data_IF_095645338820
#
_entry.id   IF_095645338820
#
_cell.length_a   1.000
_cell.length_b   1.000
_cell.length_c   1.000
_cell.angle_alpha   90.00
_cell.angle_beta   90.00
_cell.angle_gamma   90.00
#
_symmetry.space_group_name_H-M   'P 1'
#
loop_
_entity.id
_entity.type
_entity.pdbx_description
1 polymer ?
#
# COMPACT_ATOMS: atom_id res chain seq x y z
N UNK A 1 -11.79 -5.21 -8.68
CA UNK A 1 -12.34 -4.48 -7.45
C UNK A 1 -12.10 -3.30 -7.55
N UNK A 2 -13.12 -1.97 -7.32
CA UNK A 2 -12.80 -1.17 -8.08
C UNK A 2 -13.45 -0.23 -6.88
N UNK A 3 -13.14 -0.19 -5.73
CA UNK A 3 -12.83 0.82 -4.76
C UNK A 3 -12.11 0.72 -3.65
N UNK A 4 -10.50 0.77 -4.12
CA UNK A 4 -9.64 0.41 -3.11
C UNK A 4 -8.90 1.86 -3.08
N UNK A 5 -8.32 2.06 -1.94
CA UNK A 5 -7.27 3.07 -1.19
C UNK A 5 -6.04 2.53 -1.24
N UNK A 6 -4.87 2.58 -2.26
CA UNK A 6 -4.12 1.65 -2.58
C UNK A 6 -3.07 1.43 -1.61
N UNK A 7 -3.20 3.00 -0.84
CA UNK A 7 -2.28 2.66 1.05
C UNK A 7 -2.86 1.55 2.11
N UNK A 8 -4.24 2.17 1.90
CA UNK A 8 -4.88 1.37 2.76
C UNK A 8 -5.09 -0.55 2.52
N UNK A 9 -4.66 -1.06 1.01
CA UNK A 9 -4.38 -2.05 0.30
C UNK A 9 -3.13 -2.75 1.33
N UNK A 10 -2.25 -2.26 1.41
CA UNK A 10 -0.67 -2.55 1.97
C UNK A 10 -1.32 -4.02 3.27
N UNK A 11 -0.94 -5.42 2.56
CA UNK A 11 -1.12 -6.47 3.38
C UNK A 11 -0.20 -6.28 4.80
N UNK A 12 -0.38 -6.50 6.18
CA UNK A 12 0.18 -6.78 7.28
C UNK A 12 1.66 -7.00 7.27
N UNK A 13 1.91 -8.01 5.99
CA UNK A 13 3.33 -8.49 6.24
C UNK A 13 4.20 -7.79 5.56
N UNK A 14 3.47 -6.78 4.40
CA UNK A 14 4.37 -5.48 3.98
C UNK A 14 4.55 -4.76 4.72
N UNK A 15 3.35 -4.49 5.25
CA UNK A 15 3.39 -2.84 6.58
C UNK A 15 4.56 -3.20 7.73
N UNK A 16 4.64 -4.42 7.97
CA UNK A 16 5.77 -4.98 8.84
C UNK A 16 7.19 -5.15 7.87
N UNK A 17 7.28 -5.18 7.47
CA UNK A 17 8.70 -5.24 6.27
C UNK A 17 8.84 -3.69 6.16
N UNK A 18 8.12 -3.24 5.70
CA UNK A 18 8.45 -1.58 5.43
C UNK A 18 8.63 -1.19 6.88
N UNK A 19 7.66 -1.17 7.86
CA UNK A 19 8.48 -0.78 9.41
C UNK A 19 9.62 -1.21 9.83
N UNK A 20 10.17 -2.29 9.61
CA UNK A 20 11.50 -2.57 9.57
C UNK A 20 12.08 -1.70 8.94
N UNK A 21 12.12 -1.78 7.56
CA UNK A 21 12.79 -0.38 7.17
C UNK A 21 13.04 0.40 7.63
N UNK A 22 12.07 1.13 8.01
CA UNK A 22 12.39 2.84 8.70
C UNK A 22 12.26 2.90 10.02
N UNK A 23 12.70 1.59 10.31
CA UNK A 23 12.85 1.72 12.12
C UNK A 23 11.57 1.98 13.22
N UNK A 24 10.62 1.43 12.44
CA UNK A 24 9.38 2.00 12.96
C UNK A 24 8.47 0.82 13.73
N UNK A 25 7.65 0.90 14.71
CA UNK A 25 6.79 -0.19 16.26
C UNK A 25 5.64 -0.76 14.93
N UNK A 26 5.09 -1.51 14.87
CA UNK A 26 3.86 -2.22 13.98
C UNK A 26 2.80 -2.58 15.33
N UNK A 27 3.47 -2.86 16.15
CA UNK A 27 2.84 -3.59 17.23
C UNK A 27 1.81 -2.90 18.12
N UNK A 28 1.36 -1.36 17.87
CA UNK A 28 -0.07 -0.84 18.02
C UNK A 28 -1.17 -1.36 17.31
N UNK A 29 -0.39 -1.31 16.21
CA UNK A 29 -1.77 -1.55 14.98
C UNK A 29 -1.90 -2.82 14.15
N UNK A 30 -0.43 -3.91 14.49
CA UNK A 30 -1.00 -5.25 13.88
C UNK A 30 -0.28 -6.04 15.14
N UNK A 31 -1.22 -6.69 14.87
CA UNK A 31 -1.32 -7.66 16.06
C UNK A 31 -1.69 -9.38 15.63
N UNK A 32 -0.94 -10.32 15.84
CA UNK A 32 -1.44 -11.52 15.03
C UNK A 32 -1.48 -11.65 13.71
N UNK A 33 -0.61 -11.13 12.67
CA UNK A 33 -0.31 -10.96 11.46
C UNK A 33 -1.95 -9.95 10.77
N UNK A 34 -2.70 -9.04 11.93
CA UNK A 34 -3.91 -9.08 11.24
C UNK A 34 -3.74 -7.19 11.97
N UNK A 35 -4.04 -6.38 11.18
CA UNK A 35 -4.38 -4.46 11.90
C UNK A 35 -5.64 -5.12 12.91
N UNK A 36 -5.58 -4.08 13.48
CA UNK A 36 -6.54 -4.01 15.23
C UNK A 36 -7.02 -2.42 15.17
N UNK A 37 -8.31 -2.32 15.43
CA UNK A 37 -8.82 -0.78 15.49
C UNK A 37 -10.22 -1.49 16.31
N UNK A 38 -10.91 -0.33 16.82
CA UNK A 38 -12.17 -0.18 17.50
C UNK A 38 -13.74 0.48 17.28
N UNK A 39 -12.83 1.63 16.22
CA UNK A 39 -14.03 2.78 15.86
C UNK A 39 -13.04 3.37 14.35
N UNK A 40 -13.92 4.37 14.00
CA UNK A 40 -13.59 4.99 12.81
C UNK A 40 -11.91 5.78 12.73
N UNK A 41 -12.03 6.48 14.58
CA UNK A 41 -10.85 6.97 14.18
C UNK A 41 -9.46 6.24 14.52
N UNK A 42 -9.71 5.03 15.30
CA UNK A 42 -8.59 4.45 15.18
C UNK A 42 -7.92 3.45 14.35
N UNK A 43 -8.83 3.02 13.02
CA UNK A 43 -8.86 2.86 11.70
C UNK A 43 -8.36 3.90 11.06
N UNK A 44 -8.49 5.00 11.23
CA UNK A 44 -7.50 6.28 10.19
C UNK A 44 -5.99 5.80 11.35
N UNK A 45 -5.82 5.93 12.06
CA UNK A 45 -4.62 5.68 13.18
C UNK A 45 -3.98 4.90 12.49
N UNK A 46 -4.43 3.49 12.27
CA UNK A 46 -3.79 2.56 11.84
C UNK A 46 -3.35 2.81 10.37
N UNK A 47 -4.43 3.20 9.24
CA UNK A 47 -4.05 3.66 8.10
C UNK A 47 -2.92 4.60 7.74
N UNK A 48 -2.95 5.94 8.39
CA UNK A 48 -1.98 6.89 9.04
C UNK A 48 -0.42 5.80 9.00
N UNK A 49 -0.61 5.04 9.72
CA UNK A 49 0.60 4.62 10.54
C UNK A 49 1.21 3.15 9.08
N UNK A 50 0.31 2.61 8.09
CA UNK A 50 0.62 2.53 7.14
C UNK A 50 0.81 3.24 5.90
N UNK A 51 0.56 4.21 5.44
CA UNK A 51 0.59 4.94 4.64
C UNK A 51 2.14 5.72 4.66
N UNK A 52 2.29 6.10 5.92
CA UNK A 52 3.53 6.78 5.91
C UNK A 52 5.14 6.36 6.28
N UNK A 53 4.99 4.76 5.72
CA UNK A 53 5.67 3.56 5.92
C UNK A 53 6.17 3.78 3.96
N UNK A 54 5.59 4.30 2.95
CA UNK A 54 5.84 4.03 1.79
C UNK A 54 6.84 5.55 1.46
N UNK A 55 7.50 5.56 1.56
CA UNK A 55 8.39 7.11 1.05
C UNK A 55 8.97 7.38 0.08
N UNK A 56 9.43 5.88 -0.76
CA UNK A 56 9.99 6.53 -2.16
C UNK A 56 9.44 5.42 -3.51
N UNK A 57 9.86 5.93 -4.64
CA UNK A 57 9.01 5.43 -5.97
C UNK A 57 9.26 3.78 -5.38
N UNK A 58 10.70 3.38 -5.27
CA UNK A 58 9.90 1.78 -5.45
C UNK A 58 9.31 1.48 -4.14
N UNK A 59 8.81 2.12 -3.03
CA UNK A 59 7.84 1.45 -2.24
C UNK A 59 6.94 1.47 -2.61
N UNK A 60 6.29 2.74 -3.69
CA UNK A 60 4.54 2.58 -4.10
C UNK A 60 5.01 1.71 -5.28
N UNK A 61 6.00 1.44 -5.91
CA UNK A 61 5.81 0.63 -6.77
C UNK A 61 5.59 -1.32 -6.30
N UNK A 62 6.21 -1.27 -5.08
CA UNK A 62 5.94 -2.71 -4.36
C UNK A 62 4.49 -2.67 -3.80
N UNK A 63 4.38 -1.54 -3.18
CA UNK A 63 2.58 -1.38 -3.08
C UNK A 63 1.79 -2.15 -4.09
N UNK A 64 1.87 -1.85 -5.60
CA UNK A 64 0.55 -1.70 -6.31
C UNK A 64 1.52 -3.19 -6.81
N UNK A 65 2.56 -3.52 -6.74
CA UNK A 65 2.31 -4.63 -7.16
C UNK A 65 2.32 -5.77 -6.44
N UNK A 66 2.64 -5.55 -5.10
CA UNK A 66 2.28 -6.85 -3.95
C UNK A 66 0.68 -6.94 -4.22
N UNK A 67 -0.51 -5.48 -3.99
CA UNK A 67 -2.08 -5.47 -4.07
C UNK A 67 -2.18 -6.50 -5.20
N UNK A 68 -1.73 -6.04 -6.13
CA UNK A 68 -2.56 -6.78 -7.42
C UNK A 68 -2.02 -7.99 -8.12
N UNK A 69 -0.81 -8.42 -7.24
CA UNK A 69 -0.48 -9.66 -7.73
C UNK A 69 -1.29 -10.67 -6.87
N UNK A 70 -1.90 -10.00 -5.32
CA UNK A 70 -2.70 -10.66 -4.61
C UNK A 70 -3.93 -10.68 -4.77
N UNK A 71 -4.43 -9.91 -5.46
CA UNK A 71 -5.97 -10.08 -6.43
C UNK A 71 -5.91 -10.76 -7.46
N UNK A 72 -5.12 -10.92 -8.31
CA UNK A 72 -4.92 -11.99 -9.08
C UNK A 72 -5.03 -13.23 -8.46
N UNK A 73 -4.10 -13.65 -7.44
CA UNK A 73 -4.22 -15.07 -7.05
C UNK A 73 -5.91 -15.27 -6.45
N UNK A 74 -6.34 -14.70 -5.94
CA UNK A 74 -7.77 -14.30 -5.92
C UNK A 74 -8.59 -14.36 -6.86
N UNK A 75 -8.58 -14.25 -7.99
CA UNK A 75 -9.02 -14.47 -9.24
C UNK A 75 -10.12 -13.24 -9.89
N UNK A 76 -9.27 -12.08 -9.57
CA UNK A 76 -9.52 -10.39 -10.13
C UNK A 76 -8.91 -10.48 -11.14
N UNK A 77 -9.57 -10.05 -12.19
CA UNK A 77 -8.97 -9.71 -13.54
C UNK A 77 -8.78 -8.44 -14.07
N UNK A 78 -9.71 -7.67 -12.69
CA UNK A 78 -9.13 -6.36 -13.29
C UNK A 78 -9.72 -5.43 -11.86
N UNK A 79 -8.91 -4.20 -11.73
CA UNK A 79 -8.91 -3.13 -10.67
C UNK A 79 -8.82 -1.59 -10.96
N UNK A 80 -9.48 -0.94 -9.99
CA UNK A 80 -9.48 0.57 -10.51
C UNK A 80 -8.96 0.91 -8.53
N UNK A 81 -8.16 1.87 -8.36
CA UNK A 81 -7.69 2.10 -7.07
C UNK A 81 -7.46 3.53 -6.74
N UNK A 82 -7.71 4.11 -6.17
CA UNK A 82 -8.08 5.73 -5.67
C UNK A 82 -6.61 5.69 -4.92
N UNK A 83 -5.87 6.87 -5.62
CA UNK A 83 -4.83 7.36 -5.13
C UNK A 83 -5.04 8.53 -4.13
N UNK A 84 -3.84 8.87 -3.38
CA UNK A 84 -3.39 10.50 -2.83
C UNK A 84 -2.34 10.75 -2.88
N UNK A 85 -2.32 11.59 -3.42
CA UNK A 85 -0.97 12.29 -3.85
C UNK A 85 -0.37 12.72 -2.60
N UNK A 86 -1.58 13.62 -1.17
CA UNK A 86 -0.63 13.97 -0.09
C UNK A 86 0.13 13.05 0.53
N UNK A 87 -0.12 12.08 0.66
CA UNK A 87 1.08 10.64 1.27
C UNK A 87 2.54 11.25 0.58
N UNK A 88 2.60 11.10 -0.66
CA UNK A 88 3.74 11.28 -1.42
C UNK A 88 4.52 12.56 -1.21
N UNK A 89 3.86 13.79 -1.57
CA UNK A 89 4.07 14.93 -0.73
C UNK A 89 4.51 15.16 0.26
N UNK A 90 3.86 14.30 1.45
CA UNK A 90 3.97 14.66 2.80
C UNK A 90 6.20 13.64 2.59
N UNK A 91 6.16 12.03 2.09
CA UNK A 91 7.10 11.34 1.84
C UNK A 91 8.10 12.82 1.19
N UNK A 92 8.29 13.64 0.68
CA UNK A 92 9.21 14.55 -0.32
C UNK A 92 8.74 13.88 -1.93
N UNK A 93 7.71 13.48 -2.19
CA UNK A 93 8.47 13.23 -3.84
C UNK A 93 6.87 14.11 -4.03
N UNK A 94 6.97 13.96 -5.93
CA UNK A 94 6.02 14.82 -6.47
C UNK A 94 4.83 13.92 -6.38
N UNK A 95 3.89 14.84 -6.85
CA UNK A 95 2.79 14.01 -7.27
C UNK A 95 2.71 13.31 -8.99
N UNK A 96 3.65 13.08 -9.91
CA UNK A 96 4.12 12.39 -10.69
C UNK A 96 4.83 11.36 -10.47
N UNK A 97 5.75 11.22 -9.41
CA UNK A 97 6.77 10.60 -8.92
C UNK A 97 5.85 9.18 -8.70
N UNK A 98 5.34 9.71 -7.57
CA UNK A 98 4.30 8.73 -6.80
C UNK A 98 3.04 8.38 -8.20
N UNK A 99 2.65 8.84 -8.49
CA UNK A 99 1.94 8.26 -10.26
C UNK A 99 2.43 7.19 -11.09
N UNK A 100 3.82 7.82 -10.84
CA UNK A 100 4.92 7.12 -12.40
C UNK A 100 5.18 5.87 -11.68
N UNK A 101 5.30 5.41 -10.43
CA UNK A 101 5.63 4.50 -9.43
C UNK A 101 4.46 3.22 -9.57
N UNK A 102 3.58 3.97 -9.18
CA UNK A 102 2.12 3.46 -8.85
C UNK A 102 2.25 2.75 -10.32
N UNK A 103 2.28 3.09 -11.29
CA UNK A 103 2.35 2.44 -12.54
C UNK A 103 3.33 1.59 -12.61
N UNK A 104 4.19 1.90 -12.32
CA UNK A 104 5.47 0.60 -12.52
C UNK A 104 5.44 -0.61 -11.68
N UNK A 105 4.63 -0.47 -10.20
CA UNK A 105 4.24 -1.64 -9.62
C UNK A 105 2.98 -2.34 -10.85
N UNK A 106 1.65 -1.70 -11.18
CA UNK A 106 0.98 -1.84 -12.13
C UNK A 106 1.80 -3.42 -12.91
N UNK A 107 2.31 -2.45 -13.78
CA UNK A 107 2.97 -3.12 -14.69
C UNK A 107 3.69 -4.51 -14.23
N UNK A 108 4.58 -4.09 -13.10
CA UNK A 108 4.98 -5.57 -13.05
C UNK A 108 4.27 -6.62 -12.14
N UNK A 109 2.65 -6.03 -11.99
CA UNK A 109 2.03 -7.09 -11.68
C UNK A 109 1.23 -7.81 -13.15
N UNK A 110 1.29 -7.07 -14.10
CA UNK A 110 0.55 -7.40 -15.39
C UNK A 110 1.28 -8.44 -15.90
N UNK A 111 2.84 -7.99 -15.90
CA UNK A 111 3.35 -8.79 -16.64
C UNK A 111 3.57 -10.22 -16.01
N UNK A 112 3.21 -10.17 -14.86
CA UNK A 112 3.51 -11.44 -14.13
C UNK A 112 2.20 -12.14 -13.67
N UNK A 113 0.72 -11.79 -13.90
CA UNK A 113 -0.30 -11.96 -13.46
C UNK A 113 -1.21 -12.26 -15.12
N UNK A 114 -1.41 -10.97 -15.31
CA UNK A 114 -2.29 -10.62 -16.49
C UNK A 114 -3.45 -9.68 -15.92
N UNK A 115 -3.53 -9.08 -14.65
CA UNK A 115 -4.02 -7.86 -14.15
C UNK A 115 -3.71 -6.42 -14.30
#
# INVERSE_FOLDING_TARGET
ELHCHIEGAAAPELVISQARKYGKDPSPYIQDGSFVWHDFTSFLAAYDFASDLFRTEEDYARLADHYLTSLARDGAIYSEVFTSPDHAIKAGLSPKAYTDALGEGMARAKAKTGI
#
